data_IF_077433391229
#
_entry.id   IF_077433391229
#
_cell.length_a   1.000
_cell.length_b   1.000
_cell.length_c   1.000
_cell.angle_alpha   90.00
_cell.angle_beta   90.00
_cell.angle_gamma   90.00
#
_symmetry.space_group_name_H-M   'P 1'
#
loop_
_entity.id
_entity.type
_entity.pdbx_description
1 polymer ?
#
# COMPACT_ATOMS: atom_id res chain seq x y z
N UNK A 1 -20.87 11.17 4.79
CA UNK A 1 -19.41 10.04 4.96
C UNK A 1 -18.87 9.83 3.36
N UNK A 2 -17.63 10.09 3.92
CA UNK A 2 -16.60 10.21 2.84
C UNK A 2 -15.69 9.06 2.89
N UNK A 3 -15.64 8.26 3.84
CA UNK A 3 -14.73 7.49 3.58
C UNK A 3 -15.23 5.97 3.80
N UNK A 4 -14.84 4.51 3.24
CA UNK A 4 -15.17 3.53 3.15
C UNK A 4 -13.89 2.53 3.43
N UNK A 5 -13.87 2.40 5.07
CA UNK A 5 -12.96 1.66 6.02
C UNK A 5 -13.09 0.39 5.97
N UNK A 6 -12.01 -0.43 5.13
CA UNK A 6 -12.00 -2.11 4.40
C UNK A 6 -10.89 -2.55 5.33
N UNK A 7 -11.33 -3.65 6.44
CA UNK A 7 -10.47 -4.27 6.96
C UNK A 7 -10.83 -5.93 7.21
N UNK A 8 -9.76 -6.88 7.22
CA UNK A 8 -10.33 -8.64 7.67
C UNK A 8 -10.56 -8.39 9.35
N UNK A 9 -10.27 -7.47 10.20
CA UNK A 9 -10.34 -6.99 11.87
C UNK A 9 -11.34 -6.86 12.64
N UNK A 10 -12.01 -7.10 12.97
CA UNK A 10 -13.60 -6.79 13.55
C UNK A 10 -13.23 -5.47 14.38
N UNK A 11 -11.95 -5.69 14.95
CA UNK A 11 -11.64 -4.55 15.93
C UNK A 11 -11.17 -3.59 15.66
N UNK A 12 -10.89 -3.58 14.61
CA UNK A 12 -10.51 -2.03 13.25
C UNK A 12 -11.85 -1.86 13.14
N UNK A 13 -12.47 -2.19 12.69
CA UNK A 13 -13.68 -1.99 11.90
C UNK A 13 -14.58 -1.30 13.05
N UNK A 14 -14.77 -1.90 14.32
CA UNK A 14 -15.57 -1.54 15.73
C UNK A 14 -15.27 0.12 15.77
N UNK A 15 -13.49 -0.13 16.00
CA UNK A 15 -12.77 1.08 16.77
C UNK A 15 -12.74 2.15 15.96
N UNK A 16 -12.91 2.24 14.31
CA UNK A 16 -12.99 3.30 13.32
C UNK A 16 -14.36 4.21 13.13
N UNK A 17 -15.24 4.23 14.73
CA UNK A 17 -16.21 4.87 15.08
C UNK A 17 -15.66 6.26 14.96
N UNK A 18 -16.27 7.12 13.32
CA UNK A 18 -16.32 8.53 13.32
C UNK A 18 -17.92 9.11 12.35
N UNK A 19 -18.45 9.79 12.10
CA UNK A 19 -19.16 10.42 11.37
C UNK A 19 -18.83 10.47 10.55
N UNK A 20 -17.62 10.00 9.54
CA UNK A 20 -16.73 10.12 8.06
C UNK A 20 -16.42 8.81 7.37
N UNK A 21 -16.88 7.69 8.63
CA UNK A 21 -16.38 6.53 8.00
C UNK A 21 -17.63 5.19 8.14
N UNK A 22 -17.58 5.33 6.63
CA UNK A 22 -18.32 3.80 6.47
C UNK A 22 -17.77 2.35 6.91
N UNK A 23 -17.88 1.05 8.00
CA UNK A 23 -16.98 0.09 7.74
C UNK A 23 -17.79 -1.31 6.66
N UNK A 24 -16.71 -1.57 6.31
CA UNK A 24 -16.50 -3.04 5.17
C UNK A 24 -16.25 -4.34 5.83
N UNK A 25 -16.15 -5.40 6.47
CA UNK A 25 -15.41 -6.38 6.43
C UNK A 25 -15.36 -7.34 5.72
N UNK A 26 -13.66 -7.37 5.46
CA UNK A 26 -13.64 -8.44 4.29
C UNK A 26 -12.83 -9.71 5.78
N UNK A 27 -13.48 -11.27 4.94
CA UNK A 27 -13.61 -12.58 5.50
C UNK A 27 -12.98 -13.42 5.03
N UNK A 28 -13.24 -13.16 3.29
CA UNK A 28 -13.00 -13.91 2.18
C UNK A 28 -13.08 -13.43 0.83
N UNK A 29 -13.54 -13.73 -0.39
CA UNK A 29 -13.69 -13.81 -1.81
C UNK A 29 -15.14 -13.36 -2.00
N UNK A 30 -15.71 -13.42 -1.22
CA UNK A 30 -17.48 -12.93 -1.41
C UNK A 30 -17.92 -11.96 -1.11
N UNK A 31 -16.95 -11.73 0.18
CA UNK A 31 -17.09 -10.22 0.76
C UNK A 31 -16.09 -9.38 0.18
N UNK A 32 -15.33 -9.61 -0.72
CA UNK A 32 -14.31 -8.84 -1.54
C UNK A 32 -15.46 -8.60 -3.18
N UNK A 33 -15.88 -9.84 -3.77
CA UNK A 33 -17.00 -8.99 -4.50
C UNK A 33 -18.35 -8.25 -4.32
N UNK A 34 -18.70 -8.09 -2.74
CA UNK A 34 -19.47 -7.34 -2.81
C UNK A 34 -19.12 -5.75 -2.78
N UNK A 35 -17.69 -5.60 -3.00
CA UNK A 35 -17.01 -4.12 -3.09
C UNK A 35 -17.51 -3.61 -4.76
N UNK A 36 -17.79 -4.54 -5.17
CA UNK A 36 -18.62 -4.03 -6.87
C UNK A 36 -19.70 -3.25 -6.34
N UNK A 37 -20.36 -3.54 -5.61
CA UNK A 37 -21.99 -2.70 -5.33
C UNK A 37 -21.61 -1.74 -4.40
N UNK A 38 -20.30 -1.09 -3.92
CA UNK A 38 -20.01 -0.11 -2.88
C UNK A 38 -20.09 1.37 -3.86
N UNK A 39 -20.25 2.24 -3.18
CA UNK A 39 -20.82 3.49 -3.46
C UNK A 39 -19.45 4.28 -4.20
N UNK A 40 -19.00 4.68 -5.16
CA UNK A 40 -17.44 5.06 -5.60
C UNK A 40 -17.49 6.01 -5.51
N UNK A 41 -18.16 7.58 -5.11
CA UNK A 41 -18.28 8.48 -4.66
C UNK A 41 -17.15 8.21 -3.26
N UNK A 42 -17.69 7.54 -2.15
CA UNK A 42 -16.59 7.38 -1.38
C UNK A 42 -14.87 6.73 -1.49
N UNK A 43 -14.16 7.70 -0.69
CA UNK A 43 -12.81 7.51 -0.36
C UNK A 43 -12.29 5.86 -0.01
N UNK A 44 -11.48 5.09 -0.65
CA UNK A 44 -11.57 3.97 0.03
C UNK A 44 -10.21 3.99 1.06
N UNK A 45 -10.13 3.07 2.22
CA UNK A 45 -8.92 2.67 3.38
C UNK A 45 -9.23 1.31 3.07
N UNK A 46 -8.04 0.62 2.60
CA UNK A 46 -8.34 -0.88 2.86
C UNK A 46 -6.97 -0.96 4.09
N UNK A 47 -7.30 -1.47 5.03
CA UNK A 47 -6.97 -1.72 6.27
C UNK A 47 -6.59 -3.40 6.44
N UNK A 48 -6.33 -4.09 6.03
CA UNK A 48 -6.51 -5.86 5.85
C UNK A 48 -4.95 -6.10 5.98
N UNK A 49 -4.99 -6.95 7.13
CA UNK A 49 -3.23 -7.56 8.30
C UNK A 49 -2.99 -8.83 7.02
N UNK A 50 -3.76 -9.45 6.48
CA UNK A 50 -3.69 -10.77 5.60
C UNK A 50 -2.90 -9.87 4.36
N UNK A 51 -1.80 -10.70 3.93
CA UNK A 51 -1.28 -10.12 3.08
C UNK A 51 -1.96 -11.11 1.47
N UNK A 52 -2.28 -11.99 1.87
CA UNK A 52 -3.03 -12.62 0.57
C UNK A 52 -4.14 -11.78 0.20
N UNK A 53 -5.46 -11.70 1.25
CA UNK A 53 -5.92 -11.11 1.33
C UNK A 53 -6.17 -9.42 0.72
N UNK A 54 -5.26 -8.86 1.36
CA UNK A 54 -5.04 -7.34 1.21
C UNK A 54 -4.58 -7.45 -0.26
N UNK A 55 -3.83 -8.09 -1.16
CA UNK A 55 -3.43 -8.50 -2.40
C UNK A 55 -4.57 -8.51 -3.56
N UNK A 56 -5.94 -9.33 -2.98
CA UNK A 56 -7.12 -9.75 -3.73
C UNK A 56 -7.77 -8.22 -3.34
N UNK A 57 -7.77 -8.34 -2.43
CA UNK A 57 -8.93 -6.65 -1.98
C UNK A 57 -8.47 -5.71 -3.08
N UNK A 58 -6.64 -5.56 -3.08
CA UNK A 58 -6.38 -4.26 -3.87
C UNK A 58 -6.53 -4.39 -4.95
N UNK A 59 -6.37 -5.55 -5.81
CA UNK A 59 -6.69 -6.04 -7.07
C UNK A 59 -8.06 -5.67 -7.42
N UNK A 60 -9.42 -6.04 -6.93
CA UNK A 60 -10.67 -5.70 -6.69
C UNK A 60 -10.62 -3.80 -6.67
N UNK A 61 -10.48 -3.75 -6.09
CA UNK A 61 -10.54 -2.21 -5.95
C UNK A 61 -9.66 -1.45 -6.78
N UNK A 62 -8.99 -1.41 -7.24
CA UNK A 62 -8.21 -1.04 -8.51
C UNK A 62 -9.24 -1.32 -9.70
N UNK A 63 -10.02 -2.54 -9.64
CA UNK A 63 -10.77 -1.42 -11.23
C UNK A 63 -12.07 -1.13 -11.25
N UNK A 64 -12.22 -0.83 -9.78
CA UNK A 64 -13.24 0.18 -9.29
C UNK A 64 -13.22 1.18 -9.07
N UNK A 65 -11.59 1.34 -8.62
CA UNK A 65 -10.71 3.00 -7.97
C UNK A 65 -9.58 3.22 -8.34
N UNK A 66 -9.31 4.17 -8.83
CA UNK A 66 -8.10 5.09 -8.74
C UNK A 66 -7.40 5.44 -8.05
N UNK A 67 -8.36 6.21 -7.28
CA UNK A 67 -7.45 6.52 -6.08
C UNK A 67 -7.68 5.99 -4.62
N UNK A 68 -6.99 5.22 -3.78
CA UNK A 68 -7.38 5.02 -2.51
C UNK A 68 -6.27 4.88 -1.64
N UNK A 69 -6.36 4.20 -0.39
CA UNK A 69 -5.42 4.14 0.73
C UNK A 69 -4.95 2.82 0.69
N UNK A 70 -4.04 2.51 0.98
CA UNK A 70 -3.40 0.65 1.81
C UNK A 70 -2.96 1.36 3.00
N UNK A 71 -3.03 0.43 3.46
CA UNK A 71 -2.43 0.75 5.30
C UNK A 71 -1.83 -0.66 5.46
N UNK A 72 -0.65 -0.67 5.67
CA UNK A 72 0.72 -1.83 5.84
C UNK A 72 1.47 -1.75 6.86
N UNK A 73 1.59 -2.75 7.63
CA UNK A 73 2.83 -3.22 8.32
C UNK A 73 4.27 -2.41 8.41
N UNK A 74 4.39 -2.50 7.36
CA UNK A 74 5.59 -2.45 6.67
C UNK A 74 6.09 -1.18 6.71
N UNK A 75 4.99 0.03 6.90
CA UNK A 75 5.47 1.27 6.80
C UNK A 75 5.04 1.64 8.42
N UNK A 76 6.47 2.54 8.42
CA UNK A 76 6.54 3.38 10.00
C UNK A 76 5.50 3.76 10.10
N UNK A 77 5.20 4.19 11.63
CA UNK A 77 3.59 5.22 12.31
C UNK A 77 4.30 6.32 11.63
N UNK A 78 3.43 7.26 11.45
CA UNK A 78 3.44 8.58 10.85
C UNK A 78 3.91 9.02 9.52
N UNK A 79 4.19 7.70 8.72
CA UNK A 79 4.76 7.73 7.45
C UNK A 79 3.71 6.90 6.53
N UNK A 80 3.73 8.38 5.19
CA UNK A 80 2.73 7.85 4.09
C UNK A 80 3.47 8.39 3.08
N UNK A 81 3.30 7.41 2.15
CA UNK A 81 4.54 7.57 0.58
C UNK A 81 2.83 7.45 -0.34
N UNK A 82 2.76 8.36 -1.23
CA UNK A 82 1.59 8.43 -2.44
C UNK A 82 2.79 7.70 -3.37
N UNK A 83 2.41 6.44 -4.31
CA UNK A 83 2.61 6.29 -5.71
C UNK A 83 1.89 5.71 -6.33
N UNK A 84 1.82 6.81 -7.50
CA UNK A 84 1.12 7.04 -8.16
C UNK A 84 -0.14 7.92 -7.93
N UNK A 85 -1.32 6.59 -8.07
CA UNK A 85 -2.90 7.50 -7.22
C UNK A 85 -3.07 6.91 -5.76
N UNK A 86 -1.80 5.40 -5.52
CA UNK A 86 -2.12 4.42 -4.14
C UNK A 86 -1.31 5.39 -3.26
N UNK A 87 -2.07 5.75 -1.99
CA UNK A 87 -1.39 6.12 -1.10
C UNK A 87 -1.26 4.64 0.19
N UNK A 88 0.15 4.64 0.50
CA UNK A 88 0.67 3.54 1.40
C UNK A 88 1.42 4.26 2.58
N UNK A 89 0.42 4.09 3.98
CA UNK A 89 0.67 4.29 5.16
C UNK A 89 0.60 3.28 6.00
N UNK A 90 1.15 3.98 6.99
CA UNK A 90 1.01 2.85 8.33
C UNK A 90 0.12 2.28 8.93
N UNK A 91 -0.10 0.93 8.94
CA UNK A 91 -1.18 0.05 9.95
C UNK A 91 -1.37 0.69 11.53
N UNK A 92 0.16 1.07 11.82
CA UNK A 92 0.50 1.53 13.36
C UNK A 92 -0.40 3.20 13.56
N UNK A 93 -1.56 3.23 13.56
CA UNK A 93 -1.65 4.85 13.33
C UNK A 93 -2.70 4.60 15.23
N UNK A 94 -2.44 6.30 15.67
CA UNK A 94 -3.72 6.33 16.67
C UNK A 94 -4.40 6.96 15.75
N UNK A 95 -5.28 7.76 16.71
CA UNK A 95 -6.89 8.20 16.25
C UNK A 95 -5.98 9.60 15.64
N UNK A 96 -5.25 10.46 16.25
CA UNK A 96 -4.92 11.91 15.44
C UNK A 96 -3.65 11.56 14.32
N UNK A 97 -3.10 10.12 14.39
CA UNK A 97 -2.17 10.26 13.00
C UNK A 97 -3.26 9.96 11.46
N UNK A 98 -4.31 8.80 12.29
CA UNK A 98 -5.43 9.01 10.76
C UNK A 98 -6.20 10.20 10.53
N UNK A 99 -6.22 10.87 11.69
CA UNK A 99 -7.18 12.00 11.14
C UNK A 99 -6.07 13.21 10.47
N UNK A 100 -4.78 13.45 10.73
CA UNK A 100 -4.20 13.99 10.17
C UNK A 100 -4.07 12.90 8.12
N UNK A 101 -3.88 12.22 8.31
CA UNK A 101 -3.50 11.34 6.78
C UNK A 101 -5.13 11.89 6.15
N UNK A 102 -6.01 11.82 6.77
CA UNK A 102 -7.18 12.01 6.00
C UNK A 102 -7.47 13.73 5.73
N UNK A 103 -7.07 14.32 6.63
CA UNK A 103 -7.12 16.00 6.17
C UNK A 103 -5.59 16.02 5.16
N UNK A 104 -4.85 15.72 4.92
CA UNK A 104 -2.95 16.08 4.22
C UNK A 104 -3.23 14.67 3.19
N UNK A 105 -3.81 13.65 3.03
CA UNK A 105 -3.78 12.65 1.94
C UNK A 105 -3.41 13.44 0.65
N UNK A 106 -4.25 14.34 -0.17
CA UNK A 106 -4.81 15.18 -0.95
C UNK A 106 -3.16 15.75 -1.53
N UNK A 107 -2.27 16.60 -0.55
CA UNK A 107 -1.23 17.21 -0.69
C UNK A 107 0.31 16.38 -0.41
N UNK A 108 -0.17 15.22 -0.06
CA UNK A 108 1.11 14.25 -0.25
C UNK A 108 2.07 14.28 -1.71
N UNK A 109 3.15 14.93 -2.00
CA UNK A 109 4.41 14.40 -2.53
C UNK A 109 3.50 13.10 -3.75
N UNK A 110 3.06 13.25 -4.87
CA UNK A 110 3.32 11.73 -5.80
C UNK A 110 4.97 11.33 -6.40
N UNK A 111 4.94 10.54 -6.00
CA UNK A 111 6.35 9.33 -6.39
C UNK A 111 5.84 8.38 -7.58
N UNK A 112 6.61 8.08 -8.86
CA UNK A 112 5.96 7.04 -9.70
C UNK A 112 7.67 6.59 -9.90
N UNK A 113 7.38 5.13 -9.91
CA UNK A 113 8.65 4.58 -10.58
C UNK A 113 9.10 4.06 -11.48
N UNK A 114 9.80 4.97 -12.18
CA UNK A 114 10.21 4.48 -13.48
C UNK A 114 10.18 2.95 -13.85
N UNK A 115 10.28 2.35 -15.63
CA UNK A 115 10.12 0.97 -15.73
C UNK A 115 11.14 0.28 -14.73
N UNK A 116 12.67 0.64 -15.29
CA UNK A 116 13.77 0.02 -14.39
C UNK A 116 13.56 -0.03 -12.99
N UNK A 117 13.07 1.03 -12.33
CA UNK A 117 12.81 0.96 -11.09
C UNK A 117 11.54 -0.38 -10.72
N UNK A 118 10.98 -0.32 -11.19
CA UNK A 118 9.93 -1.82 -11.74
C UNK A 118 10.58 -3.27 -11.69
N UNK A 119 11.24 -3.13 -12.23
CA UNK A 119 11.91 -4.36 -12.54
C UNK A 119 12.92 -4.63 -11.81
N UNK A 120 14.01 -4.30 -10.85
CA UNK A 120 14.56 -3.83 -10.06
C UNK A 120 13.53 -4.06 -8.76
N UNK A 121 12.22 -3.67 -8.44
CA UNK A 121 11.57 -4.05 -7.15
C UNK A 121 10.76 -5.42 -7.43
N UNK A 122 10.40 -5.85 -8.73
CA UNK A 122 10.53 -7.10 -9.14
C UNK A 122 11.36 -8.55 -8.35
N UNK A 123 12.44 -8.51 -8.32
CA UNK A 123 13.75 -8.86 -7.84
C UNK A 123 13.97 -8.40 -6.90
N UNK A 124 13.47 -7.22 -6.29
CA UNK A 124 14.25 -7.19 -4.92
C UNK A 124 14.32 -8.27 -3.47
N UNK A 125 13.90 -9.28 -4.32
CA UNK A 125 13.71 -10.60 -3.17
C UNK A 125 14.96 -10.78 -3.03
N UNK A 126 15.93 -11.09 -4.26
CA UNK A 126 17.61 -11.34 -5.05
C UNK A 126 18.55 -10.40 -4.67
N UNK A 127 19.71 -10.92 -4.16
CA UNK A 127 20.88 -9.96 -4.53
C UNK A 127 21.36 -9.48 -5.53
N UNK A 128 21.75 -8.22 -5.31
CA UNK A 128 22.45 -7.25 -6.54
C UNK A 128 23.13 -8.14 -7.85
N UNK A 129 23.24 -9.11 -6.87
CA UNK A 129 24.45 -9.81 -8.45
C UNK A 129 23.63 -10.62 -9.32
N UNK A 130 22.66 -11.43 -8.56
CA UNK A 130 21.52 -11.86 -9.41
C UNK A 130 20.75 -10.53 -10.39
N UNK A 131 20.21 -9.81 -9.40
CA UNK A 131 19.40 -8.59 -10.49
C UNK A 131 20.70 -8.29 -11.22
N UNK A 132 21.22 -7.95 -10.84
CA UNK A 132 22.41 -7.46 -11.85
C UNK A 132 22.20 -8.19 -13.56
N UNK A 133 22.38 -9.53 -12.96
CA UNK A 133 23.22 -10.70 -14.19
C UNK A 133 21.63 -10.50 -15.37
N UNK A 134 20.08 -10.48 -13.76
CA UNK A 134 19.04 -10.92 -14.48
C UNK A 134 18.24 -9.57 -15.47
N UNK A 135 18.88 -8.35 -15.06
CA UNK A 135 18.57 -7.45 -16.10
C UNK A 135 19.42 -7.05 -17.22
N UNK A 136 20.76 -7.25 -16.63
CA UNK A 136 21.93 -6.59 -17.71
C UNK A 136 21.97 -5.40 -17.36
N UNK A 137 22.50 -4.80 -15.90
CA UNK A 137 22.96 -4.33 -15.26
C UNK A 137 24.27 -4.49 -14.68
N UNK A 138 25.33 -3.17 -14.39
CA UNK A 138 26.27 -3.30 -13.20
C UNK A 138 25.91 -3.87 -11.99
N UNK A 139 26.46 -4.16 -10.98
CA UNK A 139 26.38 -4.08 -9.54
C UNK A 139 25.83 -2.87 -8.46
N UNK A 140 26.71 -1.98 -9.03
CA UNK A 140 26.65 -0.63 -8.90
C UNK A 140 25.04 -0.01 -9.28
N UNK A 141 24.92 0.08 -10.52
CA UNK A 141 23.44 0.31 -10.83
C UNK A 141 22.55 -0.33 -10.44
N UNK A 142 22.62 -2.01 -9.95
CA UNK A 142 21.65 -2.29 -9.48
C UNK A 142 21.47 -1.52 -7.46
N UNK A 143 22.53 -1.36 -7.05
CA UNK A 143 22.10 -0.89 -5.64
C UNK A 143 21.79 0.77 -6.33
N UNK A 144 22.41 1.70 -6.82
CA UNK A 144 21.50 2.56 -6.75
C UNK A 144 20.09 2.69 -7.06
N UNK A 145 19.66 1.48 -7.48
CA UNK A 145 17.96 1.66 -8.03
C UNK A 145 17.11 0.83 -6.37
N UNK A 146 17.88 0.01 -6.04
CA UNK A 146 17.57 -0.36 -4.47
C UNK A 146 17.64 1.56 -3.35
N UNK A 147 18.62 2.03 -4.01
CA UNK A 147 18.72 2.76 -2.58
C UNK A 147 17.21 3.72 -3.40
N UNK A 148 17.30 3.88 -4.47
CA UNK A 148 16.50 5.02 -4.67
C UNK A 148 14.86 4.20 -4.59
N UNK A 149 14.53 3.25 -4.77
CA UNK A 149 13.19 2.82 -4.48
C UNK A 149 12.95 2.73 -3.06
N UNK A 150 13.91 2.41 -1.71
CA UNK A 150 13.81 2.69 -0.58
C UNK A 150 13.44 4.17 -0.02
N UNK A 151 14.17 5.23 -0.88
CA UNK A 151 13.76 6.64 -0.57
C UNK A 151 12.49 6.96 -1.07
N UNK A 152 12.27 6.52 -2.30
CA UNK A 152 10.85 6.83 -2.38
C UNK A 152 9.65 5.82 -2.15
N UNK A 153 10.19 4.94 -1.77
CA UNK A 153 9.18 4.48 0.04
C UNK A 153 9.03 4.96 0.82
N UNK A 154 9.75 5.88 1.30
CA UNK A 154 10.11 6.32 2.46
C UNK A 154 10.28 5.51 3.60
N UNK A 155 10.78 4.93 3.25
CA UNK A 155 10.79 2.89 4.30
C UNK A 155 12.34 3.32 4.98
N UNK A 156 12.51 2.94 5.98
CA UNK A 156 13.69 3.08 6.85
C UNK A 156 14.38 1.45 6.69
N UNK A 157 13.84 0.75 6.84
CA UNK A 157 13.69 -1.07 7.26
C UNK A 157 14.55 -1.53 5.69
N UNK A 158 15.90 -1.88 5.93
CA UNK A 158 16.47 -2.94 4.70
C UNK A 158 15.63 -4.39 5.06
N UNK A 159 14.58 -4.67 5.75
CA UNK A 159 14.06 -5.76 5.90
C UNK A 159 13.33 -6.47 4.38
N UNK A 160 14.29 -7.42 3.95
CA UNK A 160 13.98 -7.66 2.69
C UNK A 160 12.18 -9.06 2.44
N UNK A 161 11.97 -9.15 3.79
CA UNK A 161 10.14 -9.37 3.70
C UNK A 161 9.32 -8.30 3.60
N UNK A 162 9.83 -7.30 4.35
CA UNK A 162 8.99 -6.14 4.13
C UNK A 162 9.16 -5.40 2.22
N UNK A 163 10.02 -5.44 1.89
CA UNK A 163 10.08 -4.86 0.31
C UNK A 163 9.27 -6.19 -0.28
N UNK A 164 9.12 -7.12 -0.01
CA UNK A 164 8.83 -8.66 -1.01
C UNK A 164 7.25 -7.79 -0.28
N UNK A 165 6.75 -8.06 0.62
CA UNK A 165 5.57 -7.26 0.83
C UNK A 165 4.58 -6.13 0.21
N UNK A 166 5.59 -5.17 0.57
CA UNK A 166 5.70 -3.82 -0.34
C UNK A 166 5.35 -3.89 -1.85
N UNK A 167 6.03 -4.74 -2.50
CA UNK A 167 6.32 -5.49 -3.97
C UNK A 167 5.11 -5.97 -3.98
N UNK A 168 4.52 -6.55 -3.44
CA UNK A 168 3.02 -7.49 -3.61
C UNK A 168 1.91 -6.21 -3.64
N UNK A 169 2.10 -5.73 -3.43
CA UNK A 169 0.59 -4.82 -3.02
C UNK A 169 1.05 -2.94 -4.20
N UNK A 170 2.18 -2.99 -4.75
CA UNK A 170 2.50 -2.16 -5.63
C UNK A 170 2.66 -2.73 -6.71
N UNK A 171 3.42 -4.05 -6.95
CA UNK A 171 3.18 -4.53 -8.55
C UNK A 171 2.03 -5.29 -9.00
N UNK A 172 1.79 -5.67 -8.37
CA UNK A 172 0.84 -6.84 -8.47
C UNK A 172 -1.42 -5.86 -8.55
#
# INVERSE_FOLDING_TARGET
MNFLFISDNYYLCHGVSSSLTSTHLIRDDADIHDLDGVDQAMDFIIAIEQDKLRNKTIRQVKKVKRDYIVLMHEIEANRAVRIDNIIYSSMHFTAHPFQQLMRFYRALRTHSFTRREYDVLKLFHLENHEIAKKLQLSQKTTSAYRVRIIEKLNMRSKNILAMTRVKSAIVD
#
